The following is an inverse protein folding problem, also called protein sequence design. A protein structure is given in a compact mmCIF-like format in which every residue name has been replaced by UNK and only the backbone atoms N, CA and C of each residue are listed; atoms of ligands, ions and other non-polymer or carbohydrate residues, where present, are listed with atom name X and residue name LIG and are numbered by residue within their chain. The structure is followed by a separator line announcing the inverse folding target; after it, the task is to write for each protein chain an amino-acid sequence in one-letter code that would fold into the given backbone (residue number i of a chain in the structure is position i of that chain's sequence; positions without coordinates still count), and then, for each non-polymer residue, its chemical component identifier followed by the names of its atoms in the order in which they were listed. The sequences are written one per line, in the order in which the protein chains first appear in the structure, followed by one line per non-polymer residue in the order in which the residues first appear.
data_IF_593420729950
#
_entry.id   IF_593420729950
#
_cell.length_a   1.000
_cell.length_b   1.000
_cell.length_c   1.000
_cell.angle_alpha   90.00
_cell.angle_beta   90.00
_cell.angle_gamma   90.00
#
_symmetry.space_group_name_H-M   'P 1'
#
loop_
_entity.id
_entity.type
_entity.pdbx_description
1 polymer ?
#
# COMPACT_ATOMS: atom_id res chain seq x y z
N UNK A 1 18.20 -6.88 7.89
CA UNK A 1 17.22 -7.43 7.87
C UNK A 1 16.38 -6.26 7.51
N UNK A 2 15.21 -5.96 6.47
CA UNK A 2 14.59 -4.72 6.29
C UNK A 2 12.82 -5.12 6.57
N UNK A 3 12.16 -4.32 7.05
CA UNK A 3 10.99 -3.80 7.78
C UNK A 3 10.36 -3.56 6.31
N UNK A 4 9.07 -4.14 5.72
CA UNK A 4 8.57 -3.65 4.90
C UNK A 4 7.24 -3.36 5.20
N UNK A 5 6.69 -1.61 4.87
CA UNK A 5 5.45 -1.37 4.75
C UNK A 5 4.88 -0.39 3.50
N UNK A 6 3.75 -1.14 3.60
CA UNK A 6 2.81 -0.62 2.30
C UNK A 6 1.88 0.64 2.94
N UNK A 7 1.80 1.82 2.21
CA UNK A 7 0.20 2.61 2.61
C UNK A 7 -0.73 2.34 1.49
N UNK A 8 -2.02 2.11 2.04
CA UNK A 8 -3.39 1.85 1.30
C UNK A 8 -4.31 2.53 1.44
N UNK A 9 -5.25 3.14 0.82
CA UNK A 9 -6.47 4.10 0.78
C UNK A 9 -7.60 3.86 -0.17
N UNK A 10 -8.58 3.95 0.29
CA UNK A 10 -9.72 4.09 -0.54
C UNK A 10 -9.34 5.30 -1.42
N UNK A 11 -8.99 6.65 -0.64
CA UNK A 11 -8.28 7.44 -1.48
C UNK A 11 -6.91 7.80 -1.94
N UNK A 12 -6.50 8.17 -3.30
CA UNK A 12 -4.94 7.85 -3.24
C UNK A 12 -4.21 9.43 -2.44
N UNK A 13 -4.80 10.28 -2.19
CA UNK A 13 -4.54 11.38 -1.70
C UNK A 13 -3.93 11.07 -0.08
N UNK A 14 -5.23 10.41 0.43
CA UNK A 14 -4.66 10.08 1.83
C UNK A 14 -3.63 8.88 2.09
N UNK A 15 -3.07 7.89 1.07
CA UNK A 15 -2.21 7.11 1.06
C UNK A 15 -1.18 8.38 0.72
N UNK A 16 -0.99 8.76 -0.03
CA UNK A 16 0.24 9.97 -0.53
C UNK A 16 0.24 11.06 0.90
N UNK A 17 -0.71 11.65 1.39
CA UNK A 17 0.03 12.06 2.60
C UNK A 17 0.75 11.66 3.29
N UNK A 18 0.24 10.25 3.48
CA UNK A 18 0.57 9.16 4.80
C UNK A 18 1.76 8.78 4.62
N UNK A 19 1.88 8.44 3.43
CA UNK A 19 3.24 7.31 3.15
C UNK A 19 4.48 9.27 2.82
N UNK A 20 4.25 10.37 1.92
CA UNK A 20 5.04 11.38 2.83
C UNK A 20 5.72 11.98 4.28
N UNK A 21 4.47 11.64 5.40
CA UNK A 21 4.64 11.87 6.38
C UNK A 21 5.44 10.87 7.23
N UNK A 22 5.40 9.75 6.90
CA UNK A 22 5.68 8.79 7.11
C UNK A 22 7.35 8.69 6.84
N UNK A 23 8.04 9.14 5.28
CA UNK A 23 8.75 9.12 4.89
C UNK A 23 9.65 10.24 5.21
N UNK A 24 9.35 11.21 6.66
CA UNK A 24 9.65 12.46 6.63
C UNK A 24 10.48 12.51 8.40
N UNK A 25 9.56 10.90 8.84
CA UNK A 25 9.78 10.52 10.13
C UNK A 25 10.86 9.63 10.43
N UNK A 26 11.74 9.54 9.27
CA UNK A 26 12.91 8.42 9.65
C UNK A 26 14.15 8.96 8.85
N UNK A 27 15.22 8.61 9.09
CA UNK A 27 16.35 9.15 8.25
C UNK A 27 16.17 8.65 6.69
N UNK A 28 16.97 9.44 6.32
CA UNK A 28 16.48 9.23 4.85
C UNK A 28 17.71 8.10 4.17
N UNK A 29 18.73 7.90 4.69
CA UNK A 29 19.94 6.84 4.67
C UNK A 29 19.24 5.46 4.75
N UNK A 30 17.98 5.40 5.53
CA UNK A 30 17.76 3.96 6.20
C UNK A 30 16.20 3.88 5.43
N UNK A 31 15.40 4.64 4.27
CA UNK A 31 14.87 4.70 4.44
C UNK A 31 14.66 3.86 2.80
N UNK A 32 14.28 3.03 2.07
CA UNK A 32 14.01 3.11 0.31
C UNK A 32 12.68 3.31 0.20
N UNK A 33 12.29 4.21 -0.72
CA UNK A 33 10.98 4.25 -1.05
C UNK A 33 10.55 3.41 -2.39
N UNK A 34 9.69 2.74 -2.82
CA UNK A 34 9.62 2.12 -4.13
C UNK A 34 7.75 1.35 -4.39
N UNK A 35 7.73 1.38 -5.51
CA UNK A 35 5.91 1.62 -6.17
C UNK A 35 5.79 -0.04 -5.75
N UNK A 36 4.36 -0.56 -5.29
CA UNK A 36 3.88 -1.43 -5.84
C UNK A 36 4.16 -1.76 -6.92
N UNK A 37 4.02 -0.92 -8.37
CA UNK A 37 4.56 -1.51 -9.53
C UNK A 37 5.93 -1.65 -9.85
N UNK A 38 7.07 -1.57 -8.79
CA UNK A 38 8.39 -2.07 -8.90
C UNK A 38 9.10 -1.25 -10.52
N UNK A 39 9.56 -2.07 -11.24
CA UNK A 39 9.88 -1.18 -12.59
C UNK A 39 8.98 -1.80 -13.79
N UNK A 40 7.79 -2.43 -13.14
CA UNK A 40 6.81 -2.94 -14.50
C UNK A 40 6.15 -1.57 -14.91
N UNK A 41 5.88 -1.08 -15.96
CA UNK A 41 4.22 -0.38 -16.42
C UNK A 41 3.14 -0.68 -15.79
N UNK A 42 2.27 0.25 -15.40
CA UNK A 42 0.79 -0.38 -15.25
C UNK A 42 -0.23 -1.10 -16.80
N UNK A 43 0.33 -0.43 -17.72
CA UNK A 43 -0.26 -1.63 -18.81
C UNK A 43 0.03 -2.92 -18.01
N UNK A 44 1.69 -3.95 -18.41
CA UNK A 44 2.09 -4.66 -18.28
C UNK A 44 1.38 -5.35 -16.74
N UNK A 45 1.38 -4.98 -15.83
CA UNK A 45 0.44 -5.22 -14.61
C UNK A 45 -1.32 -5.48 -15.01
N UNK A 46 -1.63 -4.91 -15.89
CA UNK A 46 -3.32 -4.81 -16.16
C UNK A 46 -3.28 -5.65 -16.91
N UNK A 47 -2.30 -6.04 -17.93
CA UNK A 47 -2.27 -7.13 -18.81
C UNK A 47 -2.17 -8.48 -18.51
N UNK A 48 -1.15 -8.38 -17.71
CA UNK A 48 -0.82 -9.73 -16.82
C UNK A 48 -0.40 -9.68 -15.57
N UNK A 49 -0.99 -9.80 -15.07
CA UNK A 49 -1.06 -9.39 -13.21
C UNK A 49 -0.23 -10.48 -12.72
N UNK A 50 0.06 -11.66 -12.99
CA UNK A 50 0.18 -13.15 -12.69
C UNK A 50 1.68 -13.25 -12.89
N UNK A 51 1.99 -12.72 -14.26
CA UNK A 51 3.22 -12.58 -14.60
C UNK A 51 3.75 -11.58 -13.88
N UNK A 52 3.35 -10.47 -14.11
CA UNK A 52 3.89 -9.32 -13.37
C UNK A 52 4.32 -9.10 -11.79
N UNK A 53 3.54 -9.92 -11.21
CA UNK A 53 3.59 -10.15 -9.64
C UNK A 53 4.93 -10.56 -9.08
N UNK A 54 5.53 -11.87 -9.43
CA UNK A 54 6.88 -12.05 -9.02
C UNK A 54 8.16 -10.90 -9.40
N UNK A 55 8.10 -10.46 -10.47
CA UNK A 55 9.02 -9.52 -11.21
C UNK A 55 8.84 -8.34 -10.34
N UNK A 56 7.61 -7.51 -9.96
CA UNK A 56 7.56 -6.69 -8.76
C UNK A 56 7.87 -7.37 -7.02
N UNK A 57 7.44 -8.55 -6.92
CA UNK A 57 8.02 -9.21 -5.53
C UNK A 57 9.45 -8.54 -5.53
N UNK A 58 9.98 -9.17 -6.58
CA UNK A 58 11.57 -9.58 -6.80
C UNK A 58 12.83 -7.85 -6.99
N UNK A 59 11.66 -6.77 -7.19
CA UNK A 59 12.39 -6.03 -7.29
C UNK A 59 11.95 -5.28 -6.13
N UNK A 60 11.04 -5.21 -5.18
CA UNK A 60 11.22 -5.01 -3.51
C UNK A 60 11.99 -5.35 -2.81
N UNK A 61 11.98 -6.93 -2.87
CA UNK A 61 13.12 -7.45 -2.10
C UNK A 61 14.33 -6.91 -2.30
N UNK A 62 15.34 -6.92 -3.39
CA UNK A 62 16.19 -6.32 -3.55
C UNK A 62 16.80 -5.14 -3.01
N UNK A 63 15.70 -4.80 -2.41
CA UNK A 63 16.17 -3.63 -1.16
C UNK A 63 16.51 -3.86 -0.32
N UNK A 64 17.53 -3.02 0.55
CA UNK A 64 18.10 -3.74 1.92
C UNK A 64 18.29 -2.96 3.02
N UNK A 65 17.60 -1.64 2.65
CA UNK A 65 18.08 -0.39 3.39
C UNK A 65 17.12 -1.09 4.85
N UNK A 66 16.96 -0.18 5.95
CA UNK A 66 16.49 -0.86 6.89
C UNK A 66 15.04 -0.90 7.06
N UNK A 67 14.26 0.25 6.40
CA UNK A 67 12.96 0.32 5.90
C UNK A 67 12.35 0.49 4.88
N UNK A 68 11.69 -0.31 4.14
CA UNK A 68 11.50 -0.45 2.72
C UNK A 68 9.78 0.48 2.80
N UNK A 69 9.71 1.60 2.59
CA UNK A 69 8.04 1.75 1.97
C UNK A 69 7.78 1.86 0.77
N UNK A 70 6.34 0.55 0.54
CA UNK A 70 6.11 1.21 -0.47
C UNK A 70 4.83 1.61 -0.87
N UNK A 71 4.80 1.94 -2.08
CA UNK A 71 3.65 3.12 -2.64
C UNK A 71 2.64 2.39 -3.07
N UNK A 72 1.58 2.52 -2.77
CA UNK A 72 0.42 1.83 -3.43
C UNK A 72 0.07 2.15 -4.93
N UNK A 73 -0.12 1.22 -5.56
CA UNK A 73 -0.39 1.84 -7.06
C UNK A 73 -1.53 2.41 -6.78
N UNK A 74 -1.96 3.81 -7.60
CA UNK A 74 -3.17 4.52 -7.06
C UNK A 74 -4.62 3.57 -8.29
N UNK A 75 -5.52 4.03 -7.48
CA UNK A 75 -6.48 3.50 -8.76
C UNK A 75 -6.34 4.02 -10.17
N UNK A 76 -6.45 3.36 -10.95
CA UNK A 76 -6.13 3.97 -12.53
C UNK A 76 -7.64 3.89 -13.21
N UNK A 77 -7.46 4.49 -14.58
CA UNK A 77 -8.36 4.07 -15.36
C UNK A 77 -8.32 3.00 -16.00
N UNK A 78 -8.10 1.94 -16.17
CA UNK A 78 -8.38 0.43 -16.20
C UNK A 78 -9.78 -0.15 -15.08
N UNK A 79 -10.87 0.50 -14.86
CA UNK A 79 -12.37 0.24 -14.49
C UNK A 79 -12.12 -1.46 -13.44
N UNK A 80 -11.53 -2.25 -14.68
CA UNK A 80 -12.05 -3.52 -14.35
C UNK A 80 -10.51 -4.20 -13.58
N UNK A 81 -9.70 -3.42 -13.20
CA UNK A 81 -8.07 -3.92 -12.36
C UNK A 81 -8.73 -4.19 -10.97
N UNK A 82 -8.50 -4.89 -10.53
CA UNK A 82 -8.70 -4.46 -8.98
C UNK A 82 -7.18 -3.95 -7.98
N UNK A 83 -7.29 -2.91 -8.36
CA UNK A 83 -5.46 -2.42 -7.58
C UNK A 83 -5.69 -2.43 -6.61
N UNK A 84 -6.61 -2.77 -5.30
CA UNK A 84 -6.50 -2.95 -3.96
C UNK A 84 -6.17 -4.62 -4.27
N UNK A 85 -7.01 -5.23 -4.40
CA UNK A 85 -6.06 -6.83 -4.35
C UNK A 85 -4.66 -6.76 -4.80
N UNK A 86 -4.45 -6.14 -6.13
CA UNK A 86 -2.67 -5.97 -6.37
C UNK A 86 -1.93 -5.94 -5.55
N UNK A 87 -2.36 -4.35 -4.64
CA UNK A 87 -1.63 -3.57 -3.31
C UNK A 87 -1.39 -4.92 -2.35
N UNK A 88 -2.69 -5.59 -1.65
CA UNK A 88 -2.54 -6.65 -0.85
C UNK A 88 -2.06 -7.85 -1.37
N UNK A 89 -1.99 -8.28 -2.44
CA UNK A 89 -0.97 -9.38 -3.16
C UNK A 89 0.23 -9.23 -2.88
N UNK A 90 1.18 -7.65 -3.30
CA UNK A 90 2.40 -6.88 -2.73
C UNK A 90 2.68 -7.19 -1.61
N UNK A 91 1.91 -6.87 -0.46
CA UNK A 91 1.88 -6.82 0.42
C UNK A 91 2.54 -8.47 1.30
N UNK A 92 1.34 -9.09 0.72
CA UNK A 92 1.52 -10.59 1.66
C UNK A 92 2.51 -11.45 0.68
N UNK A 93 3.24 -11.02 -0.51
CA UNK A 93 3.89 -11.82 -1.36
C UNK A 93 5.85 -11.21 -0.74
N UNK A 94 5.75 -9.74 -0.28
CA UNK A 94 6.75 -9.11 0.18
C UNK A 94 6.90 -9.21 1.90
N UNK A 95 5.88 -9.71 2.49
CA UNK A 95 5.88 -9.97 4.16
C UNK A 95 5.69 -8.29 4.85
N UNK A 96 5.17 -7.47 4.11
CA UNK A 96 4.83 -5.65 4.45
C UNK A 96 3.78 -5.76 5.31
N UNK A 97 4.15 -5.23 6.25
CA UNK A 97 3.02 -4.58 7.25
C UNK A 97 2.19 -3.45 6.51
N UNK A 98 1.04 -3.46 6.58
CA UNK A 98 -0.10 -2.80 5.74
C UNK A 98 -0.64 -2.08 6.51
N UNK A 99 -0.60 -0.85 6.01
CA UNK A 99 -1.34 0.87 6.67
C UNK A 99 -2.20 1.36 6.02
N UNK A 100 -3.51 1.25 6.96
CA UNK A 100 -4.62 1.72 6.04
C UNK A 100 -4.50 3.26 6.40
N UNK A 101 -4.86 3.97 5.31
CA UNK A 101 -4.72 5.75 5.38
C UNK A 101 -6.50 5.51 4.80
N UNK A 102 -6.95 6.14 6.33
CA UNK A 102 -8.71 7.34 5.61
C UNK A 102 -8.74 8.76 6.06
N UNK A 103 -9.03 8.85 5.21
CA UNK A 103 -9.56 10.42 5.08
C UNK A 103 -11.11 10.60 6.03
N UNK A 104 -10.62 11.38 7.02
CA UNK A 104 -11.79 11.50 7.93
C UNK A 104 -12.51 12.96 7.74
N UNK A 105 -11.89 13.42 7.34
CA UNK A 105 -12.76 14.60 6.49
C UNK A 105 -14.58 14.56 6.34
N UNK A 106 -15.75 15.07 6.86
CA UNK A 106 -16.69 14.72 6.58
C UNK A 106 -17.35 13.66 6.68
N UNK A 107 -16.72 12.59 7.21
CA UNK A 107 -16.62 11.31 7.45
C UNK A 107 -16.83 10.96 8.83
N UNK A 108 -18.33 10.39 9.31
CA UNK A 108 -18.89 9.87 10.54
C UNK A 108 -17.71 8.57 11.31
N UNK A 109 -17.39 8.64 12.94
CA UNK A 109 -17.21 7.15 13.27
C UNK A 109 -17.45 6.20 12.66
N UNK A 110 -18.68 5.86 12.26
CA UNK A 110 -19.77 4.70 12.33
C UNK A 110 -18.59 4.43 10.82
N UNK A 111 -19.03 5.43 9.92
CA UNK A 111 -18.17 5.35 8.86
C UNK A 111 -17.18 4.93 8.51
N UNK A 112 -15.99 5.62 9.11
CA UNK A 112 -15.06 4.82 8.74
C UNK A 112 -14.76 3.58 9.46
N UNK A 113 -15.65 3.57 10.98
CA UNK A 113 -15.02 1.92 11.55
C UNK A 113 -15.73 1.17 10.46
N UNK A 114 -16.62 0.80 9.39
CA UNK A 114 -16.94 0.44 8.72
C UNK A 114 -16.18 0.00 7.55
N UNK A 115 -15.65 1.21 7.08
CA UNK A 115 -14.56 0.83 5.75
C UNK A 115 -12.99 -0.28 6.24
N UNK A 116 -12.84 0.61 7.60
CA UNK A 116 -11.92 -0.32 8.05
C UNK A 116 -12.03 -1.69 8.22
N UNK A 117 -13.30 -2.18 9.10
CA UNK A 117 -14.03 -3.76 9.16
C UNK A 117 -13.95 -4.27 7.24
N UNK A 118 -14.23 -3.67 6.53
CA UNK A 118 -14.13 -3.82 5.02
C UNK A 118 -13.07 -4.35 4.02
N UNK A 119 -12.38 -3.04 4.68
CA UNK A 119 -10.48 -3.43 4.41
C UNK A 119 -9.72 -4.45 4.69
N UNK A 120 -9.93 -5.07 6.23
CA UNK A 120 -9.71 -5.87 7.31
C UNK A 120 -9.98 -7.18 6.45
N UNK A 121 -11.39 -7.25 6.11
CA UNK A 121 -11.72 -8.45 5.32
C UNK A 121 -11.33 -8.92 3.88
N UNK A 122 -10.93 -7.56 3.05
CA UNK A 122 -10.29 -7.61 1.96
C UNK A 122 -8.84 -8.28 2.24
N UNK A 123 -7.93 -7.69 3.21
CA UNK A 123 -6.84 -8.30 3.88
C UNK A 123 -6.65 -9.62 3.45
N UNK A 124 -7.33 -9.84 4.77
CA UNK A 124 -7.51 -11.69 4.92
C UNK A 124 -7.63 -12.19 3.40
N UNK A 125 -8.57 -11.95 2.70
CA UNK A 125 -8.62 -12.54 1.56
C UNK A 125 -7.71 -12.88 0.59
N UNK A 126 -6.46 -11.44 1.01
CA UNK A 126 -5.33 -11.76 0.02
C UNK A 126 -4.16 -12.19 0.93
N UNK A 127 -4.42 -12.79 2.01
CA UNK A 127 -3.69 -13.19 2.89
C UNK A 127 -2.49 -12.53 3.59
N UNK A 128 -2.90 -11.92 4.16
CA UNK A 128 -2.28 -10.32 4.92
C UNK A 128 -3.18 -9.32 5.73
N UNK A 129 -2.99 -8.72 6.63
CA UNK A 129 -3.60 -7.86 7.90
C UNK A 129 -3.49 -6.81 8.01
N UNK A 130 -4.07 -5.89 7.97
CA UNK A 130 -3.88 -4.53 8.59
C UNK A 130 -3.23 -4.06 9.68
N UNK A 131 -2.13 -3.99 9.85
CA UNK A 131 -0.56 -3.25 11.13
C UNK A 131 -1.28 -2.65 11.76
N UNK A 132 -1.34 -1.19 10.99
CA UNK A 132 -2.09 -0.18 11.88
C UNK A 132 -3.44 0.45 10.61
N UNK A 133 -3.88 2.02 11.41
CA UNK A 133 -4.69 2.66 10.63
C UNK A 133 -3.93 4.31 10.57
N UNK A 134 -3.90 4.73 9.67
CA UNK A 134 -3.15 6.05 9.94
C UNK A 134 -4.42 6.94 9.56
N UNK A 135 -5.03 7.81 10.17
CA UNK A 135 -5.92 8.93 9.88
C UNK A 135 -5.03 10.13 9.85
N UNK A 136 -4.91 11.23 9.10
CA UNK A 136 -4.58 12.63 8.78
C UNK A 136 -5.38 13.14 10.37
N UNK A 137 -4.22 13.99 10.25
CA UNK A 137 -3.82 15.00 11.51
C UNK A 137 -5.40 15.97 11.41
N UNK A 138 -6.54 15.74 12.48
CA UNK A 138 -7.51 16.77 12.05
C UNK A 138 -6.66 18.09 12.50
N UNK A 139 -7.17 18.99 12.04
CA UNK A 139 -6.24 20.50 11.96
C UNK A 139 -7.85 21.22 12.27
#
# INVERSE_FOLDING_TARGET
MSTRFIVIAAQAEAASQVSDDFAALVPASTLARVSAGGTSTIEAITSNPEQALPRVVEDIRSHTEDIVLIDALPEGSVSTFDTLGWNLDVAASTNARVIAAFDTEGASPELVQREIEVLERRARQHATRLAAVALPAAM
#
